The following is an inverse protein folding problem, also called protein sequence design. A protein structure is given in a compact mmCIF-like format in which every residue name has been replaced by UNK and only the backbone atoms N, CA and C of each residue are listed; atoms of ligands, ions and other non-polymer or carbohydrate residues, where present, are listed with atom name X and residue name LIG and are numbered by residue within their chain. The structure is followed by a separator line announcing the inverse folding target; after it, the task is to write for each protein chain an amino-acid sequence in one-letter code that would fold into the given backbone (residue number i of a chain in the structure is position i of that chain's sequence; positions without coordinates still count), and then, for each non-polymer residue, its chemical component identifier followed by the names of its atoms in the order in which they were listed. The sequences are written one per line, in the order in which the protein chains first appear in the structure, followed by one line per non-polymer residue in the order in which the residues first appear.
data_IF_156204561461
#
_entry.id   IF_156204561461
#
_cell.length_a   1.000
_cell.length_b   1.000
_cell.length_c   1.000
_cell.angle_alpha   90.00
_cell.angle_beta   90.00
_cell.angle_gamma   90.00
#
_symmetry.space_group_name_H-M   'P 1'
#
loop_
_entity.id
_entity.type
_entity.pdbx_description
1 polymer ?
#
# COMPACT_ATOMS: atom_id res chain seq x y z
N UNK A 1 -2.96 -11.00 -0.75
CA UNK A 1 -3.48 -10.79 -1.73
C UNK A 1 -3.11 -12.60 -2.25
N UNK A 2 -4.46 -13.20 -2.50
CA UNK A 2 -4.45 -14.24 -2.97
C UNK A 2 -4.39 -14.99 -4.54
N UNK A 3 -3.43 -15.37 -5.26
CA UNK A 3 -3.05 -14.83 -6.35
C UNK A 3 -4.00 -16.14 -7.54
N UNK A 4 -4.22 -16.94 -6.62
CA UNK A 4 -5.01 -18.28 -7.14
C UNK A 4 -6.83 -17.47 -7.18
N UNK A 5 -6.94 -17.33 -6.27
CA UNK A 5 -8.52 -16.45 -6.22
C UNK A 5 -8.74 -15.24 -7.82
N UNK A 6 -7.28 -14.47 -7.79
CA UNK A 6 -7.54 -13.52 -8.92
C UNK A 6 -7.53 -14.03 -10.04
N UNK A 7 -6.57 -15.67 -10.19
CA UNK A 7 -6.48 -15.65 -11.87
C UNK A 7 -7.83 -16.48 -12.10
N UNK A 8 -8.72 -17.19 -10.65
CA UNK A 8 -9.86 -17.49 -11.71
C UNK A 8 -10.94 -16.57 -11.82
N UNK A 9 -10.79 -15.47 -11.03
CA UNK A 9 -12.08 -14.11 -11.38
C UNK A 9 -11.30 -13.78 -12.52
N UNK A 10 -10.40 -13.65 -13.23
CA UNK A 10 -9.92 -13.51 -14.52
C UNK A 10 -10.08 -14.42 -15.71
N UNK A 11 -10.32 -15.86 -15.45
CA UNK A 11 -10.43 -16.72 -16.18
C UNK A 11 -11.79 -17.02 -16.67
N UNK A 12 -12.82 -16.62 -15.72
CA UNK A 12 -14.34 -16.36 -15.31
C UNK A 12 -14.55 -15.45 -16.53
N UNK A 13 -14.08 -14.24 -16.76
CA UNK A 13 -14.43 -12.95 -17.38
C UNK A 13 -14.72 -11.93 -16.21
N UNK A 14 -15.02 -11.81 -14.94
CA UNK A 14 -15.84 -10.86 -13.83
C UNK A 14 -15.41 -9.98 -13.87
N UNK A 15 -13.79 -9.72 -14.10
CA UNK A 15 -13.08 -8.36 -14.48
C UNK A 15 -13.83 -7.38 -15.90
N UNK A 16 -13.75 -8.21 -16.73
CA UNK A 16 -14.17 -7.49 -18.00
C UNK A 16 -16.05 -6.84 -17.82
N UNK A 17 -16.79 -8.35 -17.20
CA UNK A 17 -18.13 -8.05 -16.59
C UNK A 17 -18.05 -6.42 -16.00
N UNK A 18 -17.38 -6.33 -15.25
CA UNK A 18 -17.22 -5.62 -13.95
C UNK A 18 -16.82 -4.12 -15.18
N UNK A 19 -15.88 -4.35 -15.71
CA UNK A 19 -15.24 -3.01 -16.47
C UNK A 19 -16.50 -2.79 -17.28
N UNK A 20 -17.62 -3.25 -18.24
CA UNK A 20 -18.47 -2.92 -19.00
C UNK A 20 -19.75 -2.70 -17.62
N UNK A 21 -19.79 -3.24 -16.92
CA UNK A 21 -21.02 -2.59 -15.84
C UNK A 21 -20.66 -0.70 -15.19
N UNK A 22 -19.31 -1.15 -15.36
CA UNK A 22 -18.89 0.64 -15.02
C UNK A 22 -18.63 0.63 -13.38
N UNK A 23 -18.32 -0.31 -12.77
CA UNK A 23 -18.17 -0.77 -11.18
C UNK A 23 -16.34 -0.80 -10.95
N UNK A 24 -15.55 -1.29 -12.15
CA UNK A 24 -14.14 -0.66 -12.15
C UNK A 24 -14.00 0.25 -13.83
N UNK A 25 -13.41 0.86 -13.07
CA UNK A 25 -12.90 1.94 -13.86
C UNK A 25 -11.19 1.36 -14.79
N UNK A 26 -10.49 1.81 -15.84
CA UNK A 26 -9.29 1.93 -16.36
C UNK A 26 -8.01 2.52 -15.17
N UNK A 27 -8.54 3.37 -14.49
CA UNK A 27 -7.94 4.45 -13.18
C UNK A 27 -7.49 3.23 -12.18
N UNK A 28 -8.34 1.82 -11.72
CA UNK A 28 -8.65 1.12 -10.85
C UNK A 28 -7.55 -0.21 -11.68
N UNK A 29 -7.59 -0.74 -12.62
CA UNK A 29 -6.70 -1.34 -13.01
C UNK A 29 -4.96 -0.71 -13.26
N UNK A 30 -4.74 0.71 -13.80
CA UNK A 30 -3.36 1.22 -13.70
C UNK A 30 -3.44 1.00 -12.47
N UNK A 31 -3.80 1.46 -11.73
CA UNK A 31 -3.31 1.74 -10.16
C UNK A 31 -3.10 0.11 -9.81
N UNK A 32 -3.35 -0.67 -9.64
CA UNK A 32 -3.44 -1.99 -9.54
C UNK A 32 -2.08 -2.71 -10.29
N UNK A 33 -2.12 -2.50 -11.46
CA UNK A 33 -0.87 -3.00 -12.17
C UNK A 33 0.47 -2.15 -11.30
N UNK A 34 0.52 -0.93 -11.06
CA UNK A 34 1.53 -0.27 -10.70
C UNK A 34 1.66 -0.84 -9.24
N UNK A 35 0.73 -1.12 -8.47
CA UNK A 35 0.92 -1.69 -7.11
C UNK A 35 1.73 -2.64 -7.61
N UNK A 36 1.41 -3.55 -8.08
CA UNK A 36 1.65 -5.27 -8.60
C UNK A 36 3.38 -5.20 -8.97
N UNK A 37 3.23 -4.11 -10.12
CA UNK A 37 4.65 -4.14 -10.36
C UNK A 37 5.70 -3.76 -9.69
N UNK A 38 5.76 -2.46 -8.48
CA UNK A 38 5.93 -2.20 -7.91
C UNK A 38 6.67 -2.58 -6.58
N UNK A 39 5.61 -4.10 -6.12
CA UNK A 39 5.79 -5.04 -4.96
C UNK A 39 7.03 -5.97 -5.94
N UNK A 40 6.69 -6.20 -7.47
CA UNK A 40 7.50 -7.42 -7.75
C UNK A 40 8.84 -6.76 -7.83
N UNK A 41 9.33 -5.36 -8.40
CA UNK A 41 10.69 -4.96 -7.72
C UNK A 41 11.11 -4.97 -6.87
N UNK A 42 10.39 -4.08 -5.68
CA UNK A 42 11.14 -4.30 -4.70
C UNK A 42 11.54 -6.22 -3.95
N UNK A 43 10.46 -7.05 -4.72
CA UNK A 43 11.02 -8.55 -3.91
C UNK A 43 11.99 -9.44 -4.70
N UNK A 44 12.09 -9.31 -6.20
CA UNK A 44 12.66 -10.00 -7.33
C UNK A 44 14.02 -9.08 -7.38
N UNK A 45 14.15 -7.52 -7.31
CA UNK A 45 15.11 -7.21 -7.53
C UNK A 45 16.27 -6.23 -5.69
N UNK A 46 15.23 -6.45 -4.80
CA UNK A 46 15.69 -6.21 -3.70
C UNK A 46 15.73 -4.13 -3.25
N UNK A 47 15.24 -3.85 -4.72
CA UNK A 47 15.05 -2.38 -4.61
C UNK A 47 14.46 -1.75 -3.57
N UNK A 48 14.79 -0.31 -2.72
CA UNK A 48 13.72 0.26 -2.15
C UNK A 48 12.81 1.00 -3.02
N UNK A 49 11.48 1.13 -1.94
CA UNK A 49 10.30 1.81 -2.42
C UNK A 49 10.48 2.74 -3.24
N UNK A 50 10.93 3.84 -2.43
CA UNK A 50 11.62 4.72 -2.98
C UNK A 50 12.09 4.71 -4.51
N UNK A 51 13.00 3.47 -4.79
CA UNK A 51 13.94 3.22 -6.07
C UNK A 51 12.77 2.73 -6.88
N UNK A 52 12.15 1.97 -6.63
CA UNK A 52 10.86 1.25 -7.35
C UNK A 52 9.78 2.56 -7.45
N UNK A 53 9.73 2.90 -7.05
CA UNK A 53 8.54 4.47 -6.83
C UNK A 53 8.90 5.54 -8.31
N UNK A 54 10.83 5.55 -8.45
CA UNK A 54 11.04 6.51 -9.58
C UNK A 54 10.95 5.67 -10.74
N UNK A 55 11.37 4.20 -10.32
CA UNK A 55 11.36 3.67 -11.85
C UNK A 55 9.56 3.30 -12.43
N UNK A 56 9.12 3.52 -11.93
CA UNK A 56 7.70 3.26 -11.86
C UNK A 56 6.84 4.50 -13.11
N UNK A 57 7.50 5.98 -12.10
CA UNK A 57 7.15 7.16 -13.24
C UNK A 57 7.56 6.64 -14.36
N UNK A 58 8.39 6.45 -14.72
CA UNK A 58 9.10 6.23 -16.44
C UNK A 58 8.64 5.05 -16.73
N UNK A 59 8.07 3.60 -16.47
CA UNK A 59 7.67 2.74 -17.12
C UNK A 59 5.87 2.79 -16.86
N UNK A 60 5.27 3.86 -16.66
CA UNK A 60 3.95 4.32 -16.75
C UNK A 60 3.84 5.61 -17.05
N UNK A 61 4.68 6.46 -17.48
CA UNK A 61 4.63 7.37 -17.85
C UNK A 61 3.25 8.17 -16.98
N UNK A 62 3.89 8.39 -15.54
CA UNK A 62 2.83 8.90 -14.85
C UNK A 62 3.80 9.43 -13.65
N UNK A 63 3.51 11.06 -12.99
CA UNK A 63 4.24 11.49 -11.67
C UNK A 63 4.15 10.67 -10.81
N UNK A 64 5.38 11.39 -10.00
CA UNK A 64 5.24 10.46 -8.49
C UNK A 64 4.08 10.16 -7.68
N UNK A 65 3.72 11.22 -7.49
CA UNK A 65 2.15 11.80 -6.87
C UNK A 65 1.12 10.39 -7.02
N UNK A 66 0.81 10.06 -8.41
CA UNK A 66 -0.08 9.24 -8.58
C UNK A 66 0.96 7.59 -8.72
N UNK A 67 1.97 7.31 -8.68
CA UNK A 67 2.42 6.23 -8.43
C UNK A 67 2.20 6.28 -6.74
N UNK A 68 2.68 6.92 -5.65
CA UNK A 68 2.69 6.54 -4.30
C UNK A 68 0.67 7.14 -4.58
N UNK A 69 -0.37 7.50 -4.92
CA UNK A 69 -1.52 6.98 -4.79
C UNK A 69 -1.54 5.58 -5.23
N UNK A 70 -1.48 5.16 -6.23
CA UNK A 70 -1.62 3.81 -6.35
C UNK A 70 -1.46 2.63 -5.47
N UNK A 71 -0.20 3.09 -5.08
CA UNK A 71 0.29 2.43 -3.39
C UNK A 71 -0.63 2.45 -2.27
N UNK A 72 -0.91 3.47 -1.94
CA UNK A 72 -1.84 3.40 -1.13
C UNK A 72 -3.15 3.09 -1.40
N UNK A 73 -3.78 3.25 -2.33
CA UNK A 73 -5.36 2.34 -2.41
C UNK A 73 -5.60 1.39 -2.66
N UNK A 74 -4.16 0.34 -2.24
CA UNK A 74 -4.59 -1.52 -1.43
C UNK A 74 -3.55 -2.19 -0.77
N UNK A 75 -3.14 -0.45 0.10
CA UNK A 75 -2.51 -0.70 1.67
C UNK A 75 -3.73 -1.48 2.53
N UNK A 76 -3.68 -2.08 2.74
CA UNK A 76 -4.65 -2.29 3.69
C UNK A 76 -5.06 -1.61 5.09
N UNK A 77 -5.93 -1.39 5.98
CA UNK A 77 -6.20 -0.26 6.56
C UNK A 77 -5.71 -0.84 8.07
N UNK A 78 -4.99 -2.10 8.23
CA UNK A 78 -4.60 -2.27 9.56
C UNK A 78 -3.22 -1.71 10.40
N UNK A 79 -2.70 -0.59 9.15
CA UNK A 79 -1.62 0.02 10.18
C UNK A 79 -1.67 1.19 10.62
N UNK A 80 -3.24 1.45 9.95
CA UNK A 80 -3.70 2.82 10.79
C UNK A 80 -4.60 2.16 12.51
N UNK A 81 -5.09 1.39 13.07
CA UNK A 81 -5.22 0.96 14.01
C UNK A 81 -4.53 -0.09 15.19
N UNK A 82 -3.31 0.35 14.61
CA UNK A 82 -2.62 -0.26 15.70
C UNK A 82 -2.58 1.39 16.18
N UNK A 83 -2.42 1.05 18.14
CA UNK A 83 -1.90 1.91 18.69
C UNK A 83 -0.65 2.68 18.70
N UNK A 84 0.00 3.73 18.35
CA UNK A 84 1.45 4.23 17.75
C UNK A 84 1.82 3.74 19.58
N UNK A 85 2.67 3.05 19.73
CA UNK A 85 3.35 2.65 21.34
C UNK A 85 4.24 3.82 21.46
N UNK A 86 3.95 5.23 21.25
CA UNK A 86 4.44 6.51 21.81
C UNK A 86 4.17 6.74 23.22
N UNK A 87 4.07 5.96 24.26
CA UNK A 87 4.36 6.22 25.67
C UNK A 87 5.02 5.82 26.07
N UNK A 88 6.68 6.45 25.93
CA UNK A 88 7.69 6.70 26.52
C UNK A 88 8.34 8.49 26.74
N UNK A 89 7.61 8.77 28.02
CA UNK A 89 8.46 9.94 28.92
C UNK A 89 7.83 11.12 29.01
N UNK A 90 7.61 10.81 30.47
CA UNK A 90 7.09 11.90 31.51
C UNK A 90 7.89 11.40 32.85
N UNK A 91 8.62 10.89 33.08
CA UNK A 91 9.20 10.45 34.16
C UNK A 91 10.33 11.77 34.11
N UNK A 92 9.37 12.68 35.43
CA UNK A 92 10.06 13.43 36.41
C UNK A 92 9.51 14.24 37.99
N UNK A 93 10.37 13.70 38.47
CA UNK A 93 9.55 14.75 40.08
C UNK A 93 8.75 14.49 40.32
N UNK A 94 8.36 13.95 41.96
CA UNK A 94 7.80 14.97 43.33
C UNK A 94 7.36 13.51 44.33
N UNK A 95 8.37 13.88 44.93
CA UNK A 95 7.92 13.62 46.36
C UNK A 95 8.68 11.91 46.94
N UNK A 96 9.62 12.18 47.32
CA UNK A 96 10.80 12.03 48.39
C UNK A 96 10.15 12.88 49.61
N UNK A 97 8.80 12.25 50.49
CA UNK A 97 8.83 12.50 51.55
C UNK A 97 7.46 12.40 52.51
N UNK A 98 7.76 11.13 53.05
CA UNK A 98 6.31 10.79 53.76
C UNK A 98 7.13 9.49 54.42
N UNK A 99 8.26 9.37 55.22
CA UNK A 99 8.86 8.94 56.47
C UNK A 99 8.99 10.33 57.75
N UNK A 100 7.69 10.45 58.41
CA UNK A 100 7.84 10.75 59.88
C UNK A 100 6.29 10.55 60.30
#
# INVERSE_FOLDING_TARGET
MDINLANALFDDGVFSELYKAGFITEKVFTYREIYLWVHAQMQTRGLTKNKAVLEAEVKFNKDERTIWRALNCFKEVEEDLLPTTDEEDDFEENYANEHF
#
